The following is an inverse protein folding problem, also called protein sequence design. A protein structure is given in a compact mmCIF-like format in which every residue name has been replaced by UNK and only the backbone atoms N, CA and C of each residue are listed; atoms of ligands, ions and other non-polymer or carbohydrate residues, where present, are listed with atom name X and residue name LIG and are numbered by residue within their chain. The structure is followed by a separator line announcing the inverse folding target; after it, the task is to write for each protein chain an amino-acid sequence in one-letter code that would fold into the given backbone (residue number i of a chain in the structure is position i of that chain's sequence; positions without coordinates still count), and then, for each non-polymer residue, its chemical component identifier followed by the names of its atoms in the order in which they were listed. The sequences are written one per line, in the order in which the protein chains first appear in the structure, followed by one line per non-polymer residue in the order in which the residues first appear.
data_IF_179151028710
#
_entry.id   IF_179151028710
#
_cell.length_a   1.000
_cell.length_b   1.000
_cell.length_c   1.000
_cell.angle_alpha   90.00
_cell.angle_beta   90.00
_cell.angle_gamma   90.00
#
_symmetry.space_group_name_H-M   'P 1'
#
loop_
_entity.id
_entity.type
_entity.pdbx_description
1 polymer ?
#
# COMPACT_ATOMS: atom_id res chain seq x y z
N UNK A 1 28.13 42.88 6.76
CA UNK A 1 26.75 42.19 6.87
C UNK A 1 26.60 40.88 8.46
N UNK A 2 25.89 41.09 8.84
CA UNK A 2 25.25 41.09 10.46
C UNK A 2 25.56 39.84 10.79
N UNK A 3 26.03 38.98 11.65
CA UNK A 3 26.41 37.74 12.16
C UNK A 3 24.73 37.44 12.82
N UNK A 4 24.21 38.46 13.55
CA UNK A 4 22.59 37.69 13.72
C UNK A 4 21.97 37.75 12.70
N UNK A 5 21.95 38.34 11.08
CA UNK A 5 21.34 37.38 10.25
C UNK A 5 21.49 36.29 10.04
N UNK A 6 23.10 35.70 10.09
CA UNK A 6 23.42 34.52 9.72
C UNK A 6 22.77 33.51 11.10
N UNK A 7 22.92 33.75 12.12
CA UNK A 7 22.09 32.88 12.85
C UNK A 7 20.86 32.25 12.96
N UNK A 8 20.24 33.51 12.45
CA UNK A 8 18.58 33.42 12.54
C UNK A 8 18.43 32.64 11.15
N UNK A 9 19.27 32.46 9.78
CA UNK A 9 18.96 31.48 9.09
C UNK A 9 19.67 30.23 9.55
N UNK A 10 20.30 30.17 10.05
CA UNK A 10 20.94 28.94 10.14
C UNK A 10 20.03 28.21 11.67
N UNK A 11 19.38 29.16 12.29
CA UNK A 11 18.82 28.19 13.27
C UNK A 11 17.24 27.89 12.66
N UNK A 12 16.90 28.81 11.73
CA UNK A 12 15.50 28.53 10.47
C UNK A 12 15.65 26.91 10.18
N UNK A 13 16.82 27.08 9.39
CA UNK A 13 17.49 26.02 8.19
C UNK A 13 17.37 24.74 9.18
N UNK A 14 17.54 24.99 10.34
CA UNK A 14 17.38 23.45 11.30
C UNK A 14 16.65 23.08 11.43
N UNK A 15 15.78 24.25 11.52
CA UNK A 15 13.84 23.84 12.64
C UNK A 15 13.22 23.75 11.33
N UNK A 16 13.36 23.86 9.84
CA UNK A 16 12.84 23.31 8.51
C UNK A 16 13.46 21.86 8.26
N UNK A 17 14.31 21.47 8.51
CA UNK A 17 14.83 20.47 8.48
C UNK A 17 14.57 19.01 8.98
N UNK A 18 14.00 19.20 10.61
CA UNK A 18 13.64 18.84 11.62
C UNK A 18 12.25 18.51 11.12
N UNK A 19 11.30 19.76 11.31
CA UNK A 19 10.39 19.63 10.71
C UNK A 19 9.98 18.09 9.26
N UNK A 20 10.94 18.64 8.76
CA UNK A 20 10.38 17.87 7.54
C UNK A 20 11.06 16.75 7.23
N UNK A 21 12.14 16.08 8.13
CA UNK A 21 12.53 14.80 8.38
C UNK A 21 11.86 14.23 9.21
N UNK A 22 11.10 14.51 10.31
CA UNK A 22 9.92 14.19 11.18
C UNK A 22 8.29 13.74 10.17
N UNK A 23 8.40 15.24 9.39
CA UNK A 23 6.73 14.31 8.43
C UNK A 23 7.26 13.60 7.34
N UNK A 24 8.13 13.54 7.00
CA UNK A 24 8.56 12.45 5.93
C UNK A 24 8.16 10.99 5.95
N UNK A 25 8.63 10.41 7.46
CA UNK A 25 8.22 9.00 7.60
C UNK A 25 6.70 8.93 8.06
N UNK A 26 6.10 9.45 8.12
CA UNK A 26 5.17 9.57 8.45
C UNK A 26 3.94 10.03 7.22
N UNK A 27 4.24 10.23 5.94
CA UNK A 27 3.79 10.64 4.84
C UNK A 27 4.20 9.77 4.02
N UNK A 28 4.80 8.90 4.39
CA UNK A 28 5.51 7.17 3.06
C UNK A 28 4.74 6.82 3.99
N UNK A 29 4.40 5.86 4.90
CA UNK A 29 3.40 5.19 4.92
C UNK A 29 2.29 5.21 4.42
N UNK A 30 1.61 6.28 4.60
CA UNK A 30 0.30 6.61 4.02
C UNK A 30 0.33 6.49 2.41
N UNK A 31 1.01 7.27 1.79
CA UNK A 31 1.06 6.86 -0.13
C UNK A 31 1.47 5.03 -0.72
N UNK A 32 2.38 4.58 0.57
CA UNK A 32 2.78 3.11 0.37
C UNK A 32 1.20 2.26 0.14
N UNK A 33 0.17 2.42 1.04
CA UNK A 33 -1.16 1.60 1.15
C UNK A 33 -2.15 1.65 0.04
N UNK A 34 -1.97 2.89 -1.04
CA UNK A 34 -2.34 3.03 -2.25
C UNK A 34 -1.56 2.36 -3.76
N UNK A 35 -0.97 1.44 -3.16
CA UNK A 35 -0.25 0.72 -3.98
C UNK A 35 -1.20 -0.41 -4.86
N UNK A 36 -1.66 0.48 -6.03
CA UNK A 36 -2.50 0.17 -7.13
C UNK A 36 -1.79 -1.50 -7.21
N UNK A 37 -2.15 -2.34 -7.02
CA UNK A 37 -1.81 -3.77 -6.95
C UNK A 37 -1.63 -4.04 -8.77
N UNK A 38 -0.64 -4.50 -9.52
CA UNK A 38 -1.11 -4.46 -10.61
C UNK A 38 -1.69 -5.86 -11.05
N UNK A 39 -2.76 -5.76 -11.67
CA UNK A 39 -3.73 -7.19 -12.10
C UNK A 39 -3.13 -7.62 -13.21
N UNK A 40 -2.56 -8.88 -12.80
CA UNK A 40 -1.95 -9.46 -13.27
C UNK A 40 -2.83 -9.99 -14.78
N UNK A 41 -2.43 -9.99 -15.97
CA UNK A 41 -3.56 -10.73 -16.89
C UNK A 41 -3.58 -12.20 -16.74
N UNK A 42 -3.27 -12.54 -15.56
CA UNK A 42 -3.54 -14.14 -15.68
C UNK A 42 -5.13 -14.05 -14.57
N UNK A 43 -5.97 -15.14 -15.53
CA UNK A 43 -6.75 -15.19 -14.98
C UNK A 43 -6.90 -16.76 -14.26
N UNK A 44 -7.53 -17.09 -12.90
CA UNK A 44 -7.27 -18.19 -12.52
C UNK A 44 -8.87 -18.68 -12.43
N UNK A 45 -9.40 -19.58 -12.24
CA UNK A 45 -10.92 -20.26 -12.52
C UNK A 45 -10.44 -21.48 -10.78
N UNK A 46 -11.21 -20.87 -9.98
CA UNK A 46 -11.09 -22.29 -9.02
C UNK A 46 -12.68 -22.28 -8.63
N UNK A 47 -12.85 -24.09 -8.83
CA UNK A 47 -14.21 -24.76 -8.97
C UNK A 47 -13.93 -24.84 -7.18
N UNK A 48 -15.43 -25.04 -6.47
CA UNK A 48 -15.62 -25.78 -5.17
C UNK A 48 -15.28 -24.44 -4.55
N UNK A 49 -15.34 -23.41 -5.01
CA UNK A 49 -15.00 -21.61 -4.18
C UNK A 49 -16.20 -21.69 -3.25
N UNK A 50 -16.84 -22.48 -2.29
CA UNK A 50 -17.44 -21.98 -1.18
C UNK A 50 -17.12 -21.53 -0.16
N UNK A 51 -16.30 -22.91 0.21
CA UNK A 51 -15.03 -22.36 1.94
C UNK A 51 -13.81 -23.26 1.69
N UNK A 52 -13.79 -23.57 2.50
CA UNK A 52 -12.49 -23.79 3.08
C UNK A 52 -11.10 -23.79 2.04
N UNK A 53 -10.32 -24.51 1.43
CA UNK A 53 -9.50 -24.33 0.44
C UNK A 53 -9.56 -24.26 -0.96
N UNK A 54 -11.03 -23.86 -1.42
CA UNK A 54 -11.14 -23.00 -2.57
C UNK A 54 -10.95 -21.74 -2.33
N UNK A 55 -11.87 -21.17 -1.48
CA UNK A 55 -11.62 -20.00 -1.12
C UNK A 55 -10.37 -19.18 -0.47
N UNK A 56 -9.92 -19.96 -0.03
CA UNK A 56 -8.60 -19.71 0.61
C UNK A 56 -7.84 -19.37 -0.73
N UNK A 57 -7.50 -20.19 -1.59
CA UNK A 57 -6.73 -20.08 -2.85
C UNK A 57 -7.60 -18.85 -3.87
N UNK A 58 -8.62 -19.18 -3.54
CA UNK A 58 -9.35 -17.63 -4.54
C UNK A 58 -8.63 -16.57 -3.84
N UNK A 59 -8.62 -16.29 -2.32
CA UNK A 59 -8.06 -14.91 -1.56
C UNK A 59 -6.57 -14.90 -2.06
N UNK A 60 -5.89 -15.99 -1.81
CA UNK A 60 -4.09 -16.04 -2.42
C UNK A 60 -3.94 -15.69 -3.41
N UNK A 61 -5.18 -16.16 -4.68
CA UNK A 61 -4.90 -15.30 -6.37
C UNK A 61 -4.76 -13.91 -6.08
N UNK A 62 -5.92 -13.53 -5.92
CA UNK A 62 -6.63 -12.14 -5.33
C UNK A 62 -5.64 -11.07 -5.26
N UNK A 63 -4.50 -12.26 -3.94
CA UNK A 63 -3.77 -10.84 -3.23
C UNK A 63 -2.27 -10.97 -3.95
N UNK A 64 -2.17 -12.16 -5.29
CA UNK A 64 -1.18 -11.77 -6.02
C UNK A 64 -1.39 -10.99 -7.54
N UNK A 65 -2.47 -10.69 -7.15
CA UNK A 65 -3.34 -9.69 -8.48
C UNK A 65 -3.71 -10.23 -9.57
N UNK A 66 -3.77 -11.29 -9.34
CA UNK A 66 -4.71 -12.27 -10.54
C UNK A 66 -5.85 -12.09 -10.04
N UNK A 67 -7.01 -12.20 -11.67
CA UNK A 67 -8.59 -12.14 -11.88
C UNK A 67 -9.25 -13.52 -11.57
N UNK A 68 -9.71 -13.17 -10.28
CA UNK A 68 -10.67 -14.78 -10.48
C UNK A 68 -11.43 -15.03 -10.81
N UNK A 69 -12.13 -16.24 -10.99
CA UNK A 69 -13.42 -17.16 -11.71
C UNK A 69 -13.68 -17.84 -10.64
N UNK A 70 -14.20 -17.79 -9.54
CA UNK A 70 -15.03 -19.01 -8.72
C UNK A 70 -16.32 -19.74 -8.90
N UNK A 71 -16.44 -20.59 -8.97
CA UNK A 71 -17.60 -21.48 -9.16
C UNK A 71 -17.48 -22.27 -8.06
N UNK A 72 -18.76 -22.45 -8.06
CA UNK A 72 -19.46 -23.70 -6.53
C UNK A 72 -20.82 -23.93 -7.34
N UNK A 73 -21.30 -25.20 -6.63
CA UNK A 73 -22.05 -25.79 -6.69
C UNK A 73 -23.63 -24.99 -5.59
N UNK A 74 -23.01 -24.48 -4.86
CA UNK A 74 -23.94 -23.27 -3.59
C UNK A 74 -23.79 -22.14 -3.59
N UNK A 75 -24.35 -21.39 -3.47
CA UNK A 75 -24.72 -19.60 -3.65
C UNK A 75 -23.54 -19.51 -2.42
N UNK A 76 -22.78 -18.83 -1.72
CA UNK A 76 -21.94 -18.44 -0.86
C UNK A 76 -23.03 -16.81 -0.68
N UNK A 77 -23.86 -16.64 1.09
CA UNK A 77 -24.59 -16.28 1.29
C UNK A 77 -23.34 -14.44 1.44
#
# INVERSE_FOLDING_TARGET
MDLSLLVVWAVLAVFCLRVVLAVYPAVLPSLGRMRFRPSSDRWVLVTGATGGVGSALCRRAAKRGCRVIATSTTLSK
#
